data_IF_662530194007
#
_entry.id   IF_662530194007
#
_cell.length_a   1.000
_cell.length_b   1.000
_cell.length_c   1.000
_cell.angle_alpha   90.00
_cell.angle_beta   90.00
_cell.angle_gamma   90.00
#
_symmetry.space_group_name_H-M   'P 1'
#
loop_
_entity.id
_entity.type
_entity.pdbx_description
1 polymer ?
#
# COMPACT_ATOMS: atom_id res chain seq x y z
N UNK A 1 -15.05 -1.83 34.84
CA UNK A 1 -14.95 -0.98 34.95
C UNK A 1 -14.49 0.41 33.55
N UNK A 2 -14.87 1.24 33.32
CA UNK A 2 -15.21 1.89 32.21
C UNK A 2 -13.39 2.73 32.20
N UNK A 3 -12.82 2.53 31.08
CA UNK A 3 -11.15 3.36 31.13
C UNK A 3 -11.58 4.75 30.08
N UNK A 4 -13.02 4.92 29.79
CA UNK A 4 -12.49 6.34 29.40
C UNK A 4 -14.22 6.76 29.27
N UNK A 5 -14.23 7.84 30.06
CA UNK A 5 -16.05 8.12 30.09
C UNK A 5 -16.11 9.48 29.90
N UNK A 6 -17.33 10.15 29.82
CA UNK A 6 -17.82 11.50 29.39
C UNK A 6 -17.41 12.35 30.85
N UNK A 7 -17.54 13.73 30.34
CA UNK A 7 -17.52 14.43 31.67
C UNK A 7 -17.99 14.17 32.98
N UNK A 8 -19.35 13.65 32.21
CA UNK A 8 -20.61 13.19 33.20
C UNK A 8 -20.69 11.87 33.98
N UNK A 9 -19.67 11.09 33.43
CA UNK A 9 -19.12 10.11 34.55
C UNK A 9 -19.98 8.94 32.80
N UNK A 10 -20.29 9.21 32.18
CA UNK A 10 -20.80 8.31 30.95
C UNK A 10 -19.79 7.33 30.27
N UNK A 11 -20.37 6.60 29.80
CA UNK A 11 -19.52 5.72 28.44
C UNK A 11 -19.25 6.93 27.06
N UNK A 12 -17.65 6.94 27.10
CA UNK A 12 -17.67 7.97 25.99
C UNK A 12 -17.69 6.80 24.76
N UNK A 13 -18.72 7.45 24.04
CA UNK A 13 -19.58 7.18 22.44
C UNK A 13 -18.79 7.64 21.43
N UNK A 14 -18.53 6.93 20.17
CA UNK A 14 -17.57 6.76 19.23
C UNK A 14 -17.95 7.95 18.65
N UNK A 15 -18.94 9.01 18.67
CA UNK A 15 -19.35 9.92 18.23
C UNK A 15 -18.22 11.17 19.03
N UNK A 16 -18.61 10.91 20.14
CA UNK A 16 -17.62 11.92 21.03
C UNK A 16 -16.21 12.15 21.17
N UNK A 17 -15.56 10.38 20.87
CA UNK A 17 -14.15 10.33 20.60
C UNK A 17 -13.69 11.62 19.24
N UNK A 18 -14.73 11.10 18.37
CA UNK A 18 -14.73 11.78 17.23
C UNK A 18 -14.63 13.73 17.71
N UNK A 19 -15.44 14.12 18.05
CA UNK A 19 -15.79 15.33 18.57
C UNK A 19 -14.73 15.72 19.20
N UNK A 20 -14.31 15.03 20.37
CA UNK A 20 -12.90 15.34 21.27
C UNK A 20 -11.86 15.71 19.91
N UNK A 21 -11.71 14.84 18.86
CA UNK A 21 -10.13 14.62 18.16
C UNK A 21 -10.46 16.60 17.06
N UNK A 22 -11.73 15.99 17.25
CA UNK A 22 -11.43 17.87 16.46
C UNK A 22 -11.11 18.64 17.04
N UNK A 23 -11.85 18.62 18.40
CA UNK A 23 -11.31 19.99 18.82
C UNK A 23 -10.03 20.10 19.43
N UNK A 24 -9.85 18.52 18.82
CA UNK A 24 -7.90 18.77 19.33
C UNK A 24 -7.01 19.17 18.38
N UNK A 25 -7.99 18.91 16.81
CA UNK A 25 -7.28 19.10 15.72
C UNK A 25 -7.55 20.47 15.14
N UNK A 26 -8.78 21.70 15.65
CA UNK A 26 -9.04 22.76 15.64
C UNK A 26 -8.04 23.45 16.45
N UNK A 27 -7.65 23.06 17.91
CA UNK A 27 -6.68 23.51 18.43
C UNK A 27 -4.89 23.47 17.80
N UNK A 28 -4.83 22.36 17.21
CA UNK A 28 -3.53 22.04 16.85
C UNK A 28 -3.31 23.05 15.68
N UNK A 29 -4.17 23.20 14.86
CA UNK A 29 -4.41 24.26 13.75
C UNK A 29 -3.97 25.53 13.66
N UNK A 30 -4.16 26.16 15.10
CA UNK A 30 -3.41 27.36 15.51
C UNK A 30 -1.62 27.19 15.12
N UNK A 31 -0.86 25.76 15.51
CA UNK A 31 0.57 26.09 15.49
C UNK A 31 0.83 25.37 14.09
N UNK A 32 -0.01 24.48 13.42
CA UNK A 32 0.06 23.63 12.49
C UNK A 32 -0.29 23.75 11.36
N UNK A 33 -0.19 25.02 10.37
CA UNK A 33 -0.93 25.46 9.09
C UNK A 33 -1.17 24.11 8.34
N UNK A 34 -0.55 23.03 8.49
CA UNK A 34 -0.90 21.94 7.39
C UNK A 34 -2.03 21.09 8.18
N UNK A 35 -2.55 21.23 9.04
CA UNK A 35 -3.77 20.74 9.69
C UNK A 35 -5.25 22.09 9.08
N UNK A 36 -5.01 22.69 8.72
CA UNK A 36 -6.08 23.84 8.38
C UNK A 36 -7.05 23.29 7.40
N UNK A 37 -8.13 23.33 7.70
CA UNK A 37 -8.85 22.71 6.79
C UNK A 37 -9.22 20.97 6.24
N UNK A 38 -8.45 20.57 7.08
CA UNK A 38 -8.59 18.89 6.86
C UNK A 38 -9.40 18.29 7.78
N UNK A 39 -9.92 17.24 7.48
CA UNK A 39 -11.06 16.54 8.49
C UNK A 39 -10.24 15.15 8.55
N UNK A 40 -9.86 15.00 9.92
CA UNK A 40 -9.10 14.28 10.69
C UNK A 40 -10.49 13.39 11.41
N UNK A 41 -10.35 11.65 11.09
CA UNK A 41 -11.41 11.52 12.23
C UNK A 41 -10.52 10.02 12.79
N UNK A 42 -10.75 9.51 13.63
CA UNK A 42 -10.14 8.56 14.35
C UNK A 42 -9.77 7.20 13.48
N UNK A 43 -10.52 6.46 12.45
CA UNK A 43 -9.54 5.55 11.44
C UNK A 43 -8.33 6.42 10.54
N UNK A 44 -8.20 7.58 10.07
CA UNK A 44 -7.60 8.15 9.74
C UNK A 44 -6.07 8.20 10.37
N UNK A 45 -6.77 8.79 11.86
CA UNK A 45 -5.67 8.41 12.91
C UNK A 45 -4.79 7.13 12.79
N UNK A 46 -5.85 6.00 12.61
CA UNK A 46 -4.91 4.96 12.79
C UNK A 46 -4.58 4.35 11.27
N UNK A 47 -5.01 4.84 10.37
CA UNK A 47 -4.31 4.45 9.17
C UNK A 47 -3.19 5.06 9.15
N UNK A 48 -2.69 6.11 9.06
CA UNK A 48 -1.18 6.91 9.21
C UNK A 48 -0.68 6.50 10.56
N UNK A 49 -1.01 6.22 11.10
CA UNK A 49 -0.23 5.31 12.23
C UNK A 49 0.53 3.75 11.77
N UNK A 50 -0.19 3.49 11.06
CA UNK A 50 -0.27 1.79 10.80
C UNK A 50 1.34 1.96 9.40
N UNK A 51 1.01 2.82 8.25
CA UNK A 51 1.25 3.34 7.63
C UNK A 51 2.53 3.73 7.35
N UNK A 52 2.70 4.46 8.79
CA UNK A 52 4.24 5.06 9.30
C UNK A 52 4.94 3.81 9.50
N UNK A 53 4.52 2.85 10.62
CA UNK A 53 5.07 2.04 10.58
C UNK A 53 5.21 1.45 9.93
N UNK A 54 4.58 0.48 8.73
CA UNK A 54 4.93 0.22 7.63
C UNK A 54 6.13 0.58 6.45
N UNK A 55 6.19 2.42 6.62
CA UNK A 55 7.01 2.73 5.66
C UNK A 55 8.68 2.69 6.84
N UNK A 56 8.47 2.28 8.31
CA UNK A 56 9.57 2.34 9.09
C UNK A 56 10.07 0.85 9.10
N UNK A 57 9.31 -0.09 8.39
CA UNK A 57 9.71 -1.56 7.75
C UNK A 57 9.27 -2.82 9.04
N UNK A 58 8.57 -1.92 9.41
CA UNK A 58 7.66 -3.36 10.41
C UNK A 58 7.28 -4.01 9.78
N UNK A 59 7.46 -5.21 10.34
CA UNK A 59 6.38 -6.05 9.51
C UNK A 59 5.19 -6.62 9.81
N UNK A 60 3.96 -6.55 8.10
CA UNK A 60 2.92 -6.79 8.36
C UNK A 60 1.82 -6.97 9.53
N UNK A 61 2.25 -8.29 9.68
CA UNK A 61 1.79 -9.19 10.85
C UNK A 61 1.73 -8.94 12.29
N UNK A 62 2.91 -8.20 12.78
CA UNK A 62 2.70 -7.03 13.70
C UNK A 62 2.31 -5.71 13.71
N UNK A 63 2.45 -5.40 12.85
CA UNK A 63 0.98 -4.08 12.85
C UNK A 63 -0.19 -4.58 12.48
N UNK A 64 -0.71 -5.54 12.11
CA UNK A 64 -2.08 -6.36 12.20
C UNK A 64 -2.62 -6.52 13.38
N UNK A 65 -1.01 -7.28 14.14
CA UNK A 65 -1.05 -7.49 15.74
C UNK A 65 -1.29 -6.80 16.46
N UNK A 66 -0.39 -5.83 16.60
CA UNK A 66 -0.63 -4.52 17.49
C UNK A 66 -2.02 -3.34 17.32
N UNK A 67 -2.72 -3.23 15.77
CA UNK A 67 -3.85 -2.36 16.04
C UNK A 67 -4.65 -2.90 15.90
N UNK A 68 -4.52 -4.35 16.40
CA UNK A 68 -6.02 -5.62 16.66
C UNK A 68 -6.70 -6.07 15.35
N UNK A 69 -7.03 -6.93 15.16
CA UNK A 69 -7.43 -8.63 14.38
C UNK A 69 -8.54 -8.42 13.35
N UNK A 70 -9.00 -6.54 13.21
CA UNK A 70 -9.95 -6.47 12.70
C UNK A 70 -10.15 -6.21 10.70
N UNK A 71 -9.92 -7.05 10.07
CA UNK A 71 -10.26 -6.92 8.82
C UNK A 71 -9.58 -7.34 7.58
N UNK A 72 -9.57 -8.39 6.96
CA UNK A 72 -8.90 -8.89 6.06
C UNK A 72 -8.76 -7.46 4.95
N UNK A 73 -9.59 -6.76 5.04
CA UNK A 73 -10.02 -5.53 4.09
C UNK A 73 -8.86 -5.08 4.50
N UNK A 74 -8.14 -4.57 5.95
CA UNK A 74 -7.11 -3.18 6.27
C UNK A 74 -5.88 -4.27 6.14
N UNK A 75 -6.11 -5.08 5.95
CA UNK A 75 -4.32 -6.38 5.96
C UNK A 75 -4.44 -6.13 3.89
N UNK A 76 -5.50 -6.09 3.29
CA UNK A 76 -5.12 -5.64 1.73
C UNK A 76 -4.48 -4.50 1.41
N UNK A 77 -5.11 -3.49 2.13
CA UNK A 77 -4.72 -1.99 1.86
C UNK A 77 -3.08 -1.51 2.03
N UNK A 78 -2.52 -2.82 3.23
CA UNK A 78 -1.19 -2.34 3.70
C UNK A 78 -0.14 -3.36 3.15
N UNK A 79 -1.04 -4.11 2.02
CA UNK A 79 0.12 -5.58 1.15
C UNK A 79 0.50 -4.67 -0.11
N UNK A 80 -0.79 -3.46 -0.46
CA UNK A 80 -1.14 -2.60 -1.64
C UNK A 80 0.47 -1.74 -1.39
N UNK A 81 0.16 -1.42 -0.05
CA UNK A 81 1.31 -0.25 -0.18
C UNK A 81 2.38 -0.50 0.26
N UNK A 82 2.56 -1.58 0.43
CA UNK A 82 4.20 -2.03 0.73
C UNK A 82 4.75 -2.35 -0.42
N UNK A 83 4.25 -3.06 -1.64
CA UNK A 83 4.20 -3.02 -3.06
C UNK A 83 4.59 -1.73 -3.79
N UNK A 84 3.56 -0.75 -3.27
CA UNK A 84 4.02 0.75 -4.02
C UNK A 84 5.00 1.31 -3.32
N UNK A 85 5.17 1.33 -1.79
CA UNK A 85 6.48 1.87 -1.22
C UNK A 85 7.93 1.03 -1.99
N UNK A 86 7.60 -0.21 -2.18
CA UNK A 86 8.83 -0.82 -2.98
C UNK A 86 9.51 -0.46 -4.10
N UNK A 87 8.38 -0.63 -5.26
CA UNK A 87 8.74 -0.08 -6.00
C UNK A 87 8.78 1.71 -6.63
N UNK A 88 8.53 2.44 -5.32
CA UNK A 88 8.84 3.73 -5.50
C UNK A 88 10.42 3.82 -4.68
N UNK A 89 10.60 3.20 -4.22
CA UNK A 89 11.73 2.84 -3.70
C UNK A 89 12.91 2.87 -5.12
N UNK A 90 12.43 1.32 -5.64
CA UNK A 90 13.41 0.94 -6.58
C UNK A 90 13.12 1.71 -7.94
N UNK A 91 12.29 3.08 -7.77
CA UNK A 91 12.38 3.67 -9.07
C UNK A 91 13.37 4.97 -8.70
N UNK A 92 13.33 5.36 -6.98
CA UNK A 92 14.42 6.45 -6.72
C UNK A 92 15.60 6.00 -6.61
N UNK A 93 15.86 4.17 -6.42
CA UNK A 93 17.36 3.99 -6.29
C UNK A 93 17.77 3.36 -8.24
N UNK A 94 16.75 3.80 -9.22
CA UNK A 94 17.43 3.49 -10.69
C UNK A 94 17.83 4.53 -10.93
N UNK A 95 19.59 4.79 -11.15
CA UNK A 95 20.67 5.86 -12.05
C UNK A 95 19.94 5.48 -13.21
N UNK A 96 20.35 6.29 -14.41
CA UNK A 96 20.40 6.16 -15.76
C UNK A 96 21.38 5.01 -15.87
N UNK A 97 21.09 3.45 -16.43
CA UNK A 97 22.15 2.59 -16.17
C UNK A 97 21.21 1.20 -15.97
N UNK A 98 19.86 1.33 -16.49
CA UNK A 98 19.28 -0.31 -16.97
C UNK A 98 20.12 -0.67 -18.00
N UNK A 99 21.54 -1.05 -17.93
CA UNK A 99 22.17 -1.65 -19.22
C UNK A 99 21.08 -3.13 -19.62
N UNK A 100 20.59 -3.20 -20.52
CA UNK A 100 20.19 -4.26 -21.02
C UNK A 100 20.79 -5.53 -20.51
N UNK A 101 20.06 -6.70 -19.89
CA UNK A 101 20.44 -7.99 -19.52
C UNK A 101 19.69 -9.00 -20.80
N UNK A 102 20.30 -8.20 -22.18
CA UNK A 102 20.93 -9.62 -22.79
C UNK A 102 21.46 -10.41 -22.47
N UNK A 103 20.48 -11.55 -22.08
CA UNK A 103 20.94 -12.83 -21.78
C UNK A 103 21.49 -13.66 -23.08
N UNK A 104 22.82 -13.82 -22.78
CA UNK A 104 24.09 -14.09 -24.04
C UNK A 104 23.11 -15.32 -24.61
N UNK A 105 22.82 -15.40 -25.87
CA UNK A 105 22.22 -16.30 -26.59
C UNK A 105 23.26 -16.21 -27.12
N UNK A 106 23.62 -18.03 -26.79
CA UNK A 106 24.89 -18.99 -27.33
C UNK A 106 24.66 -19.20 -28.61
N UNK A 107 25.63 -18.95 -29.50
CA UNK A 107 25.92 -18.94 -30.99
C UNK A 107 25.70 -20.76 -31.25
N UNK A 108 24.30 -20.92 -31.18
CA UNK A 108 24.54 -22.29 -31.93
C UNK A 108 24.36 -22.28 -33.37
N UNK A 109 25.16 -22.96 -33.94
CA UNK A 109 25.64 -23.66 -35.47
C UNK A 109 24.63 -22.97 -36.12
N UNK A 110 25.26 -22.39 -37.46
CA UNK A 110 24.46 -22.47 -38.76
C UNK A 110 24.30 -23.66 -39.76
N UNK A 111 23.45 -23.99 -39.52
CA UNK A 111 22.74 -25.23 -40.90
C UNK A 111 21.80 -25.01 -41.92
N UNK A 112 22.61 -25.31 -42.97
CA UNK A 112 22.23 -25.18 -44.46
C UNK A 112 20.35 -25.07 -44.59
N UNK A 113 20.14 -23.92 -45.12
CA UNK A 113 18.80 -23.37 -45.76
C UNK A 113 18.60 -24.50 -46.43
N UNK A 114 17.55 -25.31 -46.36
CA UNK A 114 16.42 -25.38 -47.31
C UNK A 114 14.72 -25.16 -46.96
N UNK A 115 14.60 -24.53 -48.50
CA UNK A 115 13.04 -23.99 -48.50
C UNK A 115 12.20 -25.14 -49.51
N UNK A 116 11.00 -24.94 -49.83
CA UNK A 116 9.73 -25.13 -49.01
C UNK A 116 8.87 -26.14 -49.92
N UNK A 117 8.46 -27.13 -48.92
CA UNK A 117 7.38 -27.93 -49.00
C UNK A 117 5.91 -27.41 -49.27
N UNK A 118 5.38 -27.03 -50.28
CA UNK A 118 4.04 -26.67 -49.83
C UNK A 118 2.99 -27.61 -49.59
N UNK A 119 2.31 -27.48 -48.36
CA UNK A 119 1.04 -28.37 -47.95
C UNK A 119 0.10 -27.41 -48.08
N UNK A 120 -0.97 -27.51 -48.78
CA UNK A 120 -2.08 -27.27 -49.36
C UNK A 120 -2.96 -26.51 -48.49
N UNK A 121 -3.98 -25.75 -48.61
CA UNK A 121 -5.61 -25.65 -47.81
C UNK A 121 -6.26 -26.73 -47.05
N UNK A 122 -6.98 -26.66 -46.25
CA UNK A 122 -7.94 -27.91 -46.26
C UNK A 122 -8.97 -26.59 -45.20
N UNK A 123 -10.09 -25.92 -45.58
CA UNK A 123 -10.83 -25.55 -44.72
C UNK A 123 -11.96 -27.13 -43.81
N UNK A 124 -12.45 -26.54 -43.11
CA UNK A 124 -13.73 -27.53 -42.34
C UNK A 124 -13.75 -27.16 -41.30
N UNK A 125 -14.24 -26.33 -40.73
CA UNK A 125 -15.99 -26.79 -40.28
C UNK A 125 -15.80 -27.48 -38.33
N UNK A 126 -15.51 -26.35 -37.75
CA UNK A 126 -17.29 -26.48 -36.16
C UNK A 126 -16.89 -25.31 -35.66
#
# INVERSE_FOLDING_TARGET
MLLFTYYRGERLTRNGVDSILQKAVSRAAGTCPALSGKYISPHVVRHTTAMYLLQSGVDMSVIAFWLGHENLNTTHIYMEADLALKEKALNRLQPAGQASITSPRHPCGAGPRRAPSTCRLHEDNV
#
